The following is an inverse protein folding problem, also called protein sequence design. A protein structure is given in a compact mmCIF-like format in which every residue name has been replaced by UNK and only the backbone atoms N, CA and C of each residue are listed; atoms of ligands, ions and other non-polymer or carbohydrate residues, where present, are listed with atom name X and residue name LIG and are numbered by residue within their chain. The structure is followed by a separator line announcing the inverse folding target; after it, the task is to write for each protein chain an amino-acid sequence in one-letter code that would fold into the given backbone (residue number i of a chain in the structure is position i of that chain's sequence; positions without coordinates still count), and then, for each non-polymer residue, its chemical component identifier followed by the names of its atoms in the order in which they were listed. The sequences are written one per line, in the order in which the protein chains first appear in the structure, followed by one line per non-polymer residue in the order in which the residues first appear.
data_IF_903223013571
#
_entry.id   IF_903223013571
#
_cell.length_a   1.000
_cell.length_b   1.000
_cell.length_c   1.000
_cell.angle_alpha   90.00
_cell.angle_beta   90.00
_cell.angle_gamma   90.00
#
_symmetry.space_group_name_H-M   'P 1'
#
loop_
_entity.id
_entity.type
_entity.pdbx_description
1 polymer ?
#
# COMPACT_ATOMS: atom_id res chain seq x y z
N UNK A 1 12.82 -7.29 6.91
CA UNK A 1 12.89 -6.46 5.63
C UNK A 1 12.87 -7.33 4.41
N UNK A 2 12.20 -6.84 3.05
CA UNK A 2 12.26 -7.45 1.75
C UNK A 2 13.97 -7.62 1.60
N UNK A 3 14.89 -6.69 1.94
CA UNK A 3 15.81 -6.68 1.75
C UNK A 3 17.05 -7.88 2.58
N UNK A 4 16.28 -8.43 2.89
CA UNK A 4 17.22 -9.34 3.92
C UNK A 4 16.36 -10.82 3.80
N UNK A 5 17.65 -11.68 4.02
CA UNK A 5 17.34 -13.35 3.88
C UNK A 5 16.50 -14.04 5.20
N UNK A 6 16.87 -13.31 5.98
CA UNK A 6 15.84 -13.75 7.32
C UNK A 6 15.64 -12.65 8.70
N UNK A 7 15.00 -12.41 9.54
CA UNK A 7 15.04 -11.50 10.44
C UNK A 7 16.14 -11.43 11.26
N UNK A 8 16.28 -9.47 11.81
CA UNK A 8 17.33 -9.16 12.40
C UNK A 8 16.42 -9.41 14.20
N UNK A 9 17.16 -9.92 15.19
CA UNK A 9 16.57 -9.41 16.97
C UNK A 9 16.63 -8.25 16.70
N UNK A 10 15.73 -7.25 17.42
CA UNK A 10 16.00 -5.47 17.04
C UNK A 10 16.67 -5.92 18.92
N UNK A 11 15.37 -6.54 19.99
CA UNK A 11 15.86 -6.83 21.20
C UNK A 11 15.39 -7.89 21.83
N UNK A 12 15.54 -8.39 23.17
CA UNK A 12 14.96 -9.44 24.04
C UNK A 12 14.15 -9.42 24.23
N UNK A 13 13.07 -9.98 24.14
CA UNK A 13 11.74 -10.09 24.66
C UNK A 13 10.54 -8.98 23.98
N UNK A 14 11.13 -8.84 22.55
CA UNK A 14 10.41 -8.10 21.64
C UNK A 14 8.82 -7.97 22.00
N UNK A 15 7.88 -7.35 21.97
CA UNK A 15 6.54 -7.46 22.02
C UNK A 15 5.77 -7.83 20.73
N UNK A 16 6.97 -6.68 19.98
CA UNK A 16 6.43 -6.92 18.57
C UNK A 16 7.33 -7.41 17.10
N UNK A 17 6.67 -7.65 16.45
CA UNK A 17 6.97 -7.87 14.72
C UNK A 17 7.48 -6.87 14.12
N UNK A 18 8.03 -6.50 13.56
CA UNK A 18 8.13 -5.23 12.37
C UNK A 18 8.46 -5.73 11.20
N UNK A 19 7.33 -5.65 9.98
CA UNK A 19 7.89 -6.21 8.39
C UNK A 19 7.78 -4.78 8.02
N UNK A 20 8.63 -4.97 6.84
CA UNK A 20 9.15 -3.86 6.04
C UNK A 20 9.43 -3.71 4.85
N UNK A 21 8.75 -3.09 3.77
CA UNK A 21 9.47 -2.92 2.43
C UNK A 21 10.52 -1.07 2.69
N UNK A 22 11.40 -1.04 2.34
CA UNK A 22 12.36 -0.19 2.78
C UNK A 22 12.02 1.19 1.68
N UNK A 23 12.12 0.32 0.68
CA UNK A 23 11.92 0.97 -0.78
C UNK A 23 11.15 1.19 -1.55
N UNK A 24 9.81 1.26 -1.48
CA UNK A 24 8.89 0.66 -2.84
C UNK A 24 8.63 1.74 -3.60
N UNK A 25 8.98 0.86 -4.59
CA UNK A 25 8.77 2.11 -6.19
C UNK A 25 10.45 2.51 -6.39
N UNK A 26 11.42 1.40 -6.14
CA UNK A 26 12.85 1.71 -6.09
C UNK A 26 13.41 1.91 -7.67
N UNK A 27 12.66 1.52 -8.09
CA UNK A 27 13.06 1.51 -9.78
C UNK A 27 12.41 3.35 -10.15
N UNK A 28 11.84 4.17 -9.55
CA UNK A 28 11.78 5.65 -9.48
C UNK A 28 12.80 6.43 -9.27
N UNK A 29 14.00 6.27 -8.38
CA UNK A 29 15.04 6.21 -7.67
C UNK A 29 15.59 7.40 -8.57
N UNK A 30 16.07 6.66 -10.07
CA UNK A 30 17.16 7.32 -10.61
C UNK A 30 15.91 8.28 -11.84
N UNK A 31 15.08 8.28 -11.72
CA UNK A 31 14.55 9.18 -12.44
C UNK A 31 13.82 10.45 -11.22
N UNK A 32 14.45 10.61 -9.98
CA UNK A 32 13.91 11.13 -9.00
C UNK A 32 12.14 11.64 -8.88
N UNK A 33 11.28 10.51 -8.73
CA UNK A 33 9.88 10.40 -8.74
C UNK A 33 10.01 9.66 -7.13
N UNK A 34 8.46 9.70 -6.52
CA UNK A 34 8.69 9.28 -5.56
C UNK A 34 8.52 8.23 -5.16
N UNK A 35 9.42 8.04 -3.75
CA UNK A 35 9.42 6.26 -3.32
C UNK A 35 8.65 6.24 -2.06
N UNK A 36 8.83 5.16 -1.55
CA UNK A 36 8.30 5.38 -0.45
C UNK A 36 8.90 3.82 0.42
N UNK A 37 8.40 4.06 2.19
CA UNK A 37 8.76 3.02 2.99
C UNK A 37 7.46 2.52 3.38
N UNK A 38 6.92 1.33 3.45
CA UNK A 38 6.04 0.57 3.63
C UNK A 38 6.48 -0.29 4.79
N UNK A 39 5.11 -0.43 6.11
CA UNK A 39 5.46 -1.04 7.28
C UNK A 39 3.96 -2.05 7.85
N UNK A 40 4.37 -2.94 8.61
CA UNK A 40 3.53 -3.70 9.34
C UNK A 40 3.95 -4.16 10.88
N UNK A 41 3.05 -3.36 11.80
CA UNK A 41 3.49 -3.81 12.94
C UNK A 41 2.78 -5.51 13.60
N UNK A 42 2.94 -6.52 13.56
CA UNK A 42 2.47 -7.67 14.53
C UNK A 42 2.73 -8.00 15.67
N UNK A 43 1.78 -8.60 16.68
CA UNK A 43 2.64 -8.91 18.19
C UNK A 43 3.21 -9.83 18.26
N UNK A 44 4.11 -9.86 18.65
CA UNK A 44 4.70 -11.37 19.40
C UNK A 44 4.33 -12.09 20.12
N UNK A 45 3.91 -13.28 19.81
CA UNK A 45 3.10 -14.65 21.07
C UNK A 45 4.03 -15.00 21.72
N UNK A 46 5.18 -15.16 21.52
CA UNK A 46 6.39 -15.55 22.06
C UNK A 46 7.80 -14.83 22.05
N UNK A 47 8.85 -15.92 22.25
CA UNK A 47 10.44 -15.27 22.09
C UNK A 47 10.45 -15.51 20.69
N UNK A 48 10.59 -14.84 19.66
CA UNK A 48 10.69 -14.98 18.16
C UNK A 48 11.97 -16.02 18.14
N UNK A 49 11.85 -16.60 17.23
CA UNK A 49 13.21 -17.93 17.07
C UNK A 49 13.50 -18.44 15.90
N UNK A 50 12.40 -17.65 14.76
CA UNK A 50 12.15 -18.02 13.15
C UNK A 50 11.63 -17.28 12.72
N UNK A 51 11.88 -17.15 11.18
CA UNK A 51 11.23 -16.41 10.38
C UNK A 51 9.78 -17.18 10.19
N UNK A 52 9.51 -17.81 10.64
CA UNK A 52 7.65 -18.84 10.48
C UNK A 52 7.40 -17.87 11.67
N UNK A 53 7.56 -17.27 12.67
CA UNK A 53 6.89 -16.54 13.50
C UNK A 53 6.05 -14.85 13.39
N UNK A 54 6.61 -14.98 11.82
CA UNK A 54 6.31 -13.94 11.24
C UNK A 54 5.22 -13.83 10.17
N UNK A 55 5.03 -15.40 10.22
CA UNK A 55 3.92 -15.68 9.04
C UNK A 55 2.27 -15.41 9.76
N UNK A 56 2.16 -14.85 10.19
CA UNK A 56 0.44 -14.37 10.82
C UNK A 56 -0.42 -13.90 9.67
N UNK A 57 -1.69 -13.99 10.00
CA UNK A 57 -2.91 -13.51 9.37
C UNK A 57 -2.98 -12.07 8.93
N UNK A 58 -2.91 -11.41 8.24
CA UNK A 58 -2.46 -9.57 8.12
C UNK A 58 -3.73 -8.88 9.32
N UNK A 59 -4.39 -9.40 9.34
CA UNK A 59 -5.93 -9.57 10.58
C UNK A 59 -4.98 -9.39 11.65
N UNK A 60 -4.07 -9.98 12.30
CA UNK A 60 -3.33 -9.74 13.34
C UNK A 60 -2.36 -8.39 13.71
N UNK A 61 -2.52 -7.42 12.35
CA UNK A 61 -1.88 -6.14 12.78
C UNK A 61 -2.45 -5.51 13.38
N UNK A 62 -1.00 -5.23 14.64
CA UNK A 62 -1.55 -3.50 15.49
C UNK A 62 -1.57 -2.54 15.10
N UNK A 63 -0.60 -1.83 13.93
CA UNK A 63 -0.45 -1.17 13.31
C UNK A 63 0.05 -1.43 11.79
N UNK A 64 -0.02 -0.57 10.86
CA UNK A 64 0.24 -0.26 9.86
C UNK A 64 0.56 0.77 9.06
N UNK A 65 1.52 0.93 8.31
CA UNK A 65 1.59 2.48 7.57
C UNK A 65 2.48 2.05 6.45
N UNK A 66 2.70 3.66 6.26
CA UNK A 66 3.58 4.12 4.98
C UNK A 66 4.60 5.51 5.17
N UNK A 67 5.72 5.95 4.81
CA UNK A 67 6.49 6.82 4.76
C UNK A 67 6.28 6.99 3.49
N UNK A 68 5.31 8.45 2.87
CA UNK A 68 6.24 8.53 1.27
C UNK A 68 7.39 9.96 1.15
N UNK A 69 7.99 9.59 0.57
CA UNK A 69 9.45 10.26 0.16
C UNK A 69 9.06 11.44 -1.03
N UNK A 70 8.55 12.60 -0.98
CA UNK A 70 7.59 12.81 -2.18
C UNK A 70 8.01 14.94 -1.89
N UNK A 71 7.48 15.61 -2.57
CA UNK A 71 7.61 16.94 -1.91
C UNK A 71 7.47 17.27 -0.70
N UNK A 72 7.40 16.93 0.44
CA UNK A 72 6.71 16.67 1.66
C UNK A 72 7.15 15.12 1.82
N UNK A 73 7.85 14.92 2.56
CA UNK A 73 7.88 13.78 3.53
C UNK A 73 6.95 13.74 4.90
N UNK A 74 5.61 12.44 4.52
CA UNK A 74 4.97 12.00 5.37
C UNK A 74 4.56 10.85 5.26
N UNK A 75 3.97 10.60 6.45
CA UNK A 75 3.67 9.12 7.21
C UNK A 75 1.71 9.02 7.15
N UNK A 76 1.41 8.13 6.69
CA UNK A 76 0.17 7.68 7.04
C UNK A 76 0.58 6.34 8.22
N UNK A 77 -0.34 6.43 9.08
CA UNK A 77 -0.51 5.22 10.18
C UNK A 77 -2.13 5.24 10.39
N UNK A 78 -2.02 3.70 10.53
CA UNK A 78 -3.08 3.22 11.66
C UNK A 78 -2.88 2.13 12.41
N UNK A 79 -3.36 2.23 13.74
CA UNK A 79 -3.39 1.59 14.75
C UNK A 79 -4.65 0.86 14.96
N UNK A 80 -5.56 0.88 14.26
CA UNK A 80 -7.09 0.08 14.13
C UNK A 80 -8.27 0.74 14.90
N UNK A 81 -7.63 2.51 14.68
CA UNK A 81 -8.46 3.57 15.00
C UNK A 81 -8.99 4.60 13.93
N UNK A 82 -9.04 4.10 12.75
CA UNK A 82 -9.06 5.00 11.65
C UNK A 82 -7.61 5.24 10.83
N UNK A 83 -7.68 6.31 10.05
CA UNK A 83 -5.79 6.20 9.45
C UNK A 83 -5.39 7.79 8.92
N UNK A 84 -4.78 8.35 10.17
CA UNK A 84 -4.05 9.96 10.25
C UNK A 84 -3.17 9.98 9.47
N UNK A 85 -2.41 11.14 9.15
CA UNK A 85 -1.53 11.92 8.32
C UNK A 85 -0.73 12.68 9.11
N UNK A 86 0.79 12.61 9.19
CA UNK A 86 1.61 13.42 9.74
C UNK A 86 2.74 13.89 8.59
N UNK A 87 3.18 14.70 8.44
CA UNK A 87 4.52 15.76 7.78
C UNK A 87 5.70 15.63 8.63
N UNK A 88 6.76 15.71 8.27
CA UNK A 88 7.67 15.65 8.74
C UNK A 88 8.29 17.08 8.98
N UNK A 89 8.73 17.55 9.64
CA UNK A 89 9.18 18.30 10.18
C UNK A 89 10.72 19.00 10.02
N UNK A 90 11.21 19.63 9.20
CA UNK A 90 13.11 19.25 9.17
C UNK A 90 13.18 20.08 10.27
N UNK A 91 13.02 21.39 10.57
CA UNK A 91 13.18 21.70 11.66
C UNK A 91 13.63 21.32 13.41
N UNK A 92 12.08 20.51 13.78
CA UNK A 92 12.32 19.93 14.78
C UNK A 92 12.38 18.49 14.78
N UNK A 93 12.59 18.19 13.61
CA UNK A 93 12.88 16.69 13.14
C UNK A 93 11.99 15.56 14.04
N UNK A 94 10.53 15.96 13.61
CA UNK A 94 9.61 15.18 14.34
C UNK A 94 8.78 14.91 13.01
N UNK A 95 7.69 13.84 13.17
CA UNK A 95 6.25 13.78 12.49
C UNK A 95 5.43 14.56 13.31
N UNK A 96 4.74 15.64 12.49
CA UNK A 96 3.56 16.38 12.99
C UNK A 96 2.31 15.69 11.97
N UNK A 97 1.18 15.65 13.28
CA UNK A 97 0.29 15.64 13.04
C UNK A 97 -0.64 16.65 11.96
N UNK A 98 -0.96 16.21 10.91
CA UNK A 98 -1.65 17.01 9.78
C UNK A 98 -3.52 16.75 9.86
N UNK A 99 -3.26 15.53 9.62
CA UNK A 99 -4.59 15.32 8.95
C UNK A 99 -5.36 14.10 9.99
N UNK A 100 -6.12 13.84 10.87
CA UNK A 100 -7.11 12.67 11.18
C UNK A 100 -8.17 12.07 10.20
N UNK A 101 -8.61 11.12 11.10
CA UNK A 101 -10.07 10.59 9.75
C UNK A 101 -10.00 10.48 9.10
N UNK A 102 -8.70 10.64 8.18
CA UNK A 102 -8.96 10.27 6.89
C UNK A 102 -9.98 8.80 6.16
N UNK A 103 -10.68 9.17 5.29
CA UNK A 103 -11.76 8.58 4.70
C UNK A 103 -12.00 8.99 3.41
N UNK A 104 -12.00 7.23 2.32
CA UNK A 104 -12.29 7.53 1.20
C UNK A 104 -13.55 7.11 0.97
N UNK A 105 -14.04 8.01 -0.21
CA UNK A 105 -15.58 7.79 -0.34
C UNK A 105 -16.16 6.53 -1.32
N UNK A 106 -17.26 6.13 -0.64
CA UNK A 106 -17.74 4.85 -1.81
C UNK A 106 -18.00 5.23 -3.00
N UNK A 107 -17.98 6.22 -3.58
CA UNK A 107 -18.19 6.57 -4.76
C UNK A 107 -16.76 7.34 -5.53
N UNK A 108 -16.18 6.54 -6.23
CA UNK A 108 -15.20 7.60 -6.96
C UNK A 108 -14.90 7.42 -8.57
N UNK A 109 -14.12 8.76 -8.83
CA UNK A 109 -14.12 8.69 -10.72
C UNK A 109 -12.32 8.17 -10.86
N UNK A 110 -11.31 7.93 -9.90
CA UNK A 110 -10.37 7.76 -9.81
C UNK A 110 -9.47 6.16 -9.82
N UNK A 111 -9.13 5.65 -10.69
CA UNK A 111 -8.37 4.13 -10.74
C UNK A 111 -7.06 3.94 -10.99
N UNK A 112 -6.12 3.24 -10.40
CA UNK A 112 -4.69 3.23 -10.50
C UNK A 112 -4.93 1.64 -10.98
N UNK A 113 -4.03 1.64 -11.87
CA UNK A 113 -3.74 0.10 -12.62
C UNK A 113 -2.09 0.50 -13.93
N UNK A 114 -1.64 -0.69 -13.83
CA UNK A 114 -0.22 -0.96 -14.76
C UNK A 114 -0.86 -1.61 -15.67
N UNK A 115 -1.88 -0.49 -16.84
CA UNK A 115 -2.47 -1.00 -17.76
C UNK A 115 -1.64 -1.53 -18.95
N UNK A 116 -0.01 -1.79 -19.09
CA UNK A 116 0.37 -2.37 -20.13
C UNK A 116 0.94 -3.76 -19.75
N UNK A 117 0.14 -4.55 -18.78
CA UNK A 117 -0.26 -6.03 -18.35
C UNK A 117 -1.56 -6.10 -19.04
N UNK A 118 -2.66 -5.38 -19.56
CA UNK A 118 -3.87 -5.31 -20.01
C UNK A 118 -4.09 -6.52 -20.45
N UNK A 119 -3.18 -6.90 -21.79
CA UNK A 119 -3.14 -8.50 -22.45
C UNK A 119 -2.71 -9.46 -21.80
N UNK A 120 -2.60 -9.60 -20.76
CA UNK A 120 -2.42 -10.64 -20.12
C UNK A 120 -3.15 -10.58 -18.64
N UNK A 121 -4.24 -9.63 -18.41
CA UNK A 121 -5.30 -10.42 -17.32
C UNK A 121 -6.64 -11.44 -17.54
N UNK A 122 -6.71 -11.63 -17.09
CA UNK A 122 -8.39 -12.22 -17.28
C UNK A 122 -9.80 -11.19 -17.57
N UNK A 123 -10.19 -12.22 -18.38
CA UNK A 123 -11.63 -11.43 -18.82
C UNK A 123 -12.53 -10.53 -17.94
N UNK A 124 -12.56 -11.10 -16.66
CA UNK A 124 -13.46 -10.27 -15.99
C UNK A 124 -12.93 -8.75 -15.33
N UNK A 125 -11.34 -8.91 -15.66
CA UNK A 125 -10.18 -7.22 -15.17
C UNK A 125 -10.52 -6.58 -16.23
N UNK A 126 -10.19 -7.24 -17.34
CA UNK A 126 -10.62 -6.58 -18.90
C UNK A 126 -11.74 -5.95 -19.16
N UNK A 127 -12.90 -6.39 -18.72
CA UNK A 127 -14.12 -6.42 -18.44
C UNK A 127 -14.19 -4.84 -17.59
N UNK A 128 -13.89 -5.20 -16.37
CA UNK A 128 -14.21 -4.18 -15.81
C UNK A 128 -13.20 -2.58 -16.19
N UNK A 129 -12.28 -2.93 -16.52
CA UNK A 129 -11.53 -1.93 -16.80
C UNK A 129 -11.57 -0.99 -18.27
N UNK A 130 -12.47 -2.23 -18.82
CA UNK A 130 -13.02 -1.45 -20.28
C UNK A 130 -14.29 -0.83 -20.09
N UNK A 131 -14.75 -0.89 -19.37
CA UNK A 131 -16.20 0.00 -18.68
C UNK A 131 -15.76 0.75 -17.70
N UNK A 132 -14.99 0.95 -16.88
CA UNK A 132 -14.18 2.30 -16.61
C UNK A 132 -13.87 3.55 -17.81
N UNK A 133 -13.01 2.46 -19.17
CA UNK A 133 -12.37 3.45 -20.36
C UNK A 133 -13.48 3.39 -21.10
N UNK A 134 -14.97 3.01 -21.30
CA UNK A 134 -15.93 3.55 -22.10
C UNK A 134 -16.72 4.77 -21.07
N UNK A 135 -16.08 4.63 -20.13
CA UNK A 135 -17.07 6.17 -19.35
C UNK A 135 -18.39 6.49 -19.29
N UNK A 136 -18.90 7.48 -20.30
CA UNK A 136 -20.55 7.81 -20.14
C UNK A 136 -21.30 6.55 -20.68
N UNK A 137 -20.92 6.42 -22.06
CA UNK A 137 -21.50 5.40 -22.40
C UNK A 137 -21.34 3.41 -22.46
N UNK A 138 -20.70 3.64 -21.01
CA UNK A 138 -20.70 2.12 -20.43
C UNK A 138 -21.85 2.25 -19.44
N UNK A 139 -21.90 1.09 -18.96
CA UNK A 139 -22.93 0.19 -17.85
C UNK A 139 -22.84 1.40 -16.66
N UNK A 140 -21.63 2.02 -16.41
CA UNK A 140 -21.28 2.89 -15.40
C UNK A 140 -21.76 4.24 -15.51
N UNK A 141 -21.57 4.74 -16.66
CA UNK A 141 -22.18 5.93 -16.76
C UNK A 141 -21.92 7.23 -16.28
N UNK A 142 -20.61 6.71 -16.07
CA UNK A 142 -19.69 7.78 -15.96
C UNK A 142 -18.43 7.67 -16.85
N UNK A 143 -17.50 8.88 -16.53
CA UNK A 143 -16.27 8.75 -16.87
C UNK A 143 -15.03 8.80 -15.91
N UNK A 144 -14.28 8.18 -15.64
CA UNK A 144 -13.19 7.55 -14.64
C UNK A 144 -11.55 8.26 -15.72
N UNK A 145 -10.71 8.40 -14.34
CA UNK A 145 -9.84 8.97 -14.76
C UNK A 145 -8.74 7.79 -14.11
N UNK A 146 -7.60 6.98 -15.39
CA UNK A 146 -6.66 6.12 -14.99
C UNK A 146 -5.66 7.38 -13.85
N UNK A 147 -4.99 7.26 -12.85
CA UNK A 147 -3.83 7.19 -12.32
C UNK A 147 -3.07 6.67 -11.82
N UNK A 148 -1.26 6.37 -12.82
CA UNK A 148 -0.86 5.54 -11.92
C UNK A 148 0.87 6.19 -11.89
N UNK A 149 1.16 6.22 -10.60
CA UNK A 149 2.35 6.45 -10.36
C UNK A 149 3.84 5.50 -10.21
N UNK A 150 3.10 4.39 -10.45
CA UNK A 150 4.31 3.07 -10.33
C UNK A 150 5.22 3.20 -9.35
N UNK A 151 4.74 3.26 -7.87
CA UNK A 151 5.25 3.36 -6.40
C UNK A 151 4.21 3.06 -5.95
N UNK A 152 3.66 2.06 -4.81
CA UNK A 152 2.61 1.73 -4.76
C UNK A 152 1.93 2.68 -3.20
N UNK A 153 3.27 3.08 -2.66
CA UNK A 153 2.79 4.29 -1.63
C UNK A 153 2.27 5.67 -2.33
N UNK A 154 2.54 5.85 -3.45
CA UNK A 154 2.23 7.03 -4.19
C UNK A 154 1.00 7.02 -4.50
N UNK A 155 0.23 5.59 -5.56
CA UNK A 155 -0.83 5.77 -5.63
C UNK A 155 -1.97 5.19 -4.35
N UNK A 156 -1.30 4.77 -2.99
CA UNK A 156 -2.31 4.56 -2.24
C UNK A 156 -2.09 6.33 -1.35
N UNK A 157 -1.33 7.06 -1.43
CA UNK A 157 -1.80 8.24 -0.56
C UNK A 157 -2.28 8.96 -1.59
N UNK A 158 -2.36 8.80 -3.08
CA UNK A 158 -3.24 9.77 -3.81
C UNK A 158 -4.56 8.97 -3.68
N UNK A 159 -4.94 7.68 -3.11
CA UNK A 159 -6.58 7.61 -3.16
C UNK A 159 -6.87 7.91 -1.54
N UNK A 160 -6.34 7.70 -0.54
CA UNK A 160 -6.16 8.66 0.70
C UNK A 160 -6.79 9.82 0.88
N UNK A 161 -5.80 10.49 -0.08
CA UNK A 161 -6.45 12.03 -0.48
C UNK A 161 -7.33 12.55 -0.90
N UNK A 162 -7.93 11.87 -2.32
CA UNK A 162 -8.80 11.78 -3.33
C UNK A 162 -9.93 10.82 -3.24
N UNK A 163 -9.80 9.84 -3.12
CA UNK A 163 -10.46 8.44 -3.43
C UNK A 163 -10.59 7.55 -4.52
N UNK A 164 -10.41 6.96 -4.34
CA UNK A 164 -9.72 6.15 -5.74
C UNK A 164 -10.14 4.01 -5.16
N UNK A 165 -9.39 3.50 -6.65
CA UNK A 165 -9.37 2.14 -6.22
C UNK A 165 -7.74 2.13 -6.56
N UNK A 166 -6.87 1.30 -6.16
CA UNK A 166 -5.59 0.61 -6.79
C UNK A 166 -5.98 -0.74 -6.66
N UNK A 167 -5.34 -1.21 -7.96
CA UNK A 167 -5.48 -3.19 -8.67
C UNK A 167 -3.94 -3.19 -8.94
N UNK A 168 -3.98 -4.51 -8.87
CA UNK A 168 -2.41 -4.99 -9.21
C UNK A 168 -3.19 -6.70 -9.33
N UNK A 169 -4.02 -6.74 -9.92
CA UNK A 169 -4.41 -8.16 -10.08
C UNK A 169 -3.44 -9.43 -10.59
N UNK A 170 -4.05 -10.71 -10.47
CA UNK A 170 -3.04 -11.75 -11.09
C UNK A 170 -3.20 -11.52 -12.75
N UNK A 171 -2.19 -11.91 -13.25
CA UNK A 171 -1.93 -11.79 -14.83
C UNK A 171 -1.26 -13.30 -15.22
N UNK A 172 -1.70 -13.43 -16.59
CA UNK A 172 -0.84 -14.88 -16.93
C UNK A 172 0.48 -14.30 -17.53
N UNK A 173 1.20 -13.06 -17.55
CA UNK A 173 2.63 -12.99 -17.81
C UNK A 173 3.23 -14.04 -16.96
N UNK A 174 3.41 -14.36 -15.92
CA UNK A 174 3.90 -15.58 -14.84
C UNK A 174 3.00 -16.38 -14.33
N UNK A 175 2.64 -16.95 -15.06
CA UNK A 175 1.28 -18.32 -14.35
C UNK A 175 2.04 -18.93 -12.83
N UNK A 176 3.43 -18.83 -12.48
CA UNK A 176 3.72 -19.28 -11.57
C UNK A 176 3.43 -18.35 -10.32
N UNK A 177 3.38 -17.17 -10.91
CA UNK A 177 3.45 -16.48 -9.37
C UNK A 177 1.85 -15.76 -9.22
N UNK A 178 1.35 -16.42 -7.61
CA UNK A 178 0.43 -16.20 -6.76
C UNK A 178 -0.22 -14.31 -7.31
N UNK A 179 0.54 -13.75 -7.38
CA UNK A 179 0.65 -12.10 -7.56
C UNK A 179 1.32 -11.92 -7.35
N UNK A 180 1.38 -9.97 -7.48
CA UNK A 180 2.49 -9.27 -7.88
C UNK A 180 3.14 -8.57 -6.69
N UNK A 181 1.95 -8.23 -5.62
CA UNK A 181 2.53 -7.47 -4.18
C UNK A 181 3.43 -9.03 -3.45
N UNK A 182 3.72 -8.33 -2.77
CA UNK A 182 4.55 -8.72 -1.38
C UNK A 182 3.29 -9.09 -0.42
N UNK A 183 2.49 -10.33 0.37
CA UNK A 183 1.58 -10.58 1.20
C UNK A 183 1.80 -9.59 2.33
N UNK A 184 2.94 -9.56 3.25
CA UNK A 184 3.29 -9.51 4.76
C UNK A 184 3.69 -7.95 4.61
N UNK A 185 4.46 -7.48 3.74
CA UNK A 185 5.18 -5.80 3.99
C UNK A 185 4.53 -4.99 3.14
N UNK A 186 3.95 -5.22 1.93
CA UNK A 186 3.23 -4.79 1.04
C UNK A 186 2.04 -4.57 0.97
N UNK A 187 1.04 -5.92 0.94
CA UNK A 187 -0.81 -5.92 0.68
C UNK A 187 -1.29 -5.63 2.16
N UNK A 188 -0.90 -6.72 3.05
CA UNK A 188 -1.30 -6.33 4.22
C UNK A 188 -1.58 -5.22 5.23
N UNK A 189 -0.01 -4.75 4.86
CA UNK A 189 -0.31 -3.11 5.28
C UNK A 189 -1.50 -1.87 4.64
N UNK A 190 -1.27 -2.29 3.75
CA UNK A 190 -1.94 -1.28 2.42
C UNK A 190 -3.50 -1.72 2.92
N UNK A 191 -3.59 -2.37 2.67
CA UNK A 191 -5.08 -3.09 3.00
C UNK A 191 -5.60 -3.05 4.44
N UNK A 192 -4.96 -2.78 5.68
CA UNK A 192 -5.31 -2.33 7.24
C UNK A 192 -5.16 -0.98 6.82
N UNK A 193 -4.82 -0.09 6.06
CA UNK A 193 -4.98 1.30 5.60
C UNK A 193 -6.30 1.63 5.38
N UNK A 194 -6.45 0.80 4.18
CA UNK A 194 -8.11 1.01 3.31
C UNK A 194 -8.34 0.74 4.07
N UNK A 195 -8.91 -0.85 4.75
CA UNK A 195 -10.12 -0.90 5.69
C UNK A 195 -10.55 -0.07 6.46
N UNK A 196 -9.22 0.70 7.53
CA UNK A 196 -9.59 1.85 8.43
C UNK A 196 -9.96 2.82 7.62
N UNK A 197 -9.94 3.31 6.35
CA UNK A 197 -10.51 4.87 5.60
C UNK A 197 -11.75 4.33 5.48
N UNK A 198 -12.22 3.48 4.88
CA UNK A 198 -13.48 3.06 4.26
C UNK A 198 -13.55 2.31 3.45
#
# INVERSE_FOLDING_TARGET
SEELDDFTPAQENGEFLVLFDPLDGSSNIDINMCVGTIFSILPAKNAVTKAEDFMQPGTNQAAAGYVLYGPSTMMALTVGAGVAFFTFDPETQEFLLTSENIQVAADTKEYAINASNQRHWEEPVKRYIGELQDGQTSVRGKDFNMRWVACMVGDIHRILCRSGIFLYPYDTKDPQKAGRLRLMYEANPMSMLMEQAG
#
